data_IF_594108059906
#
_entry.id   IF_594108059906
#
_cell.length_a   1.000
_cell.length_b   1.000
_cell.length_c   1.000
_cell.angle_alpha   90.00
_cell.angle_beta   90.00
_cell.angle_gamma   90.00
#
_symmetry.space_group_name_H-M   'P 1'
#
loop_
_entity.id
_entity.type
_entity.pdbx_description
1 polymer ?
#
# COMPACT_ATOMS: atom_id res chain seq x y z
N UNK A 1 47.90 5.76 32.49
CA UNK A 1 47.71 6.44 31.24
C UNK A 1 46.02 6.54 31.27
N UNK A 2 45.36 7.31 32.15
CA UNK A 2 43.44 7.33 32.26
C UNK A 2 43.45 8.59 31.01
N UNK A 3 42.79 8.13 30.26
CA UNK A 3 42.50 8.79 29.11
C UNK A 3 40.61 8.95 29.49
N UNK A 4 40.50 10.61 30.10
CA UNK A 4 39.58 11.07 30.74
C UNK A 4 38.43 11.13 29.20
N UNK A 5 37.48 10.61 28.97
CA UNK A 5 36.82 11.05 27.76
C UNK A 5 35.82 12.12 28.71
N UNK A 6 36.46 13.13 28.78
CA UNK A 6 35.29 14.60 28.62
C UNK A 6 34.24 14.49 28.25
N UNK A 7 32.88 13.84 28.45
CA UNK A 7 31.76 13.91 27.61
C UNK A 7 31.06 15.33 28.10
N UNK A 8 31.48 16.37 27.00
CA UNK A 8 30.54 18.10 27.12
C UNK A 8 29.37 17.85 27.67
N UNK A 9 28.96 18.75 28.60
CA UNK A 9 27.29 18.85 29.25
C UNK A 9 26.35 19.23 27.75
N UNK A 10 27.28 19.79 26.98
CA UNK A 10 26.59 20.53 25.76
C UNK A 10 26.23 19.09 24.83
N UNK A 11 27.36 18.41 24.47
CA UNK A 11 26.85 17.17 23.73
C UNK A 11 25.81 16.33 23.45
N UNK A 12 25.07 15.93 24.71
CA UNK A 12 24.30 15.62 25.12
C UNK A 12 22.51 16.70 24.50
N UNK A 13 22.66 17.51 24.85
CA UNK A 13 21.50 18.75 24.15
C UNK A 13 21.78 18.63 22.69
N UNK A 14 22.94 18.88 21.70
CA UNK A 14 23.61 19.33 20.99
C UNK A 14 23.09 17.75 19.97
N UNK A 15 22.89 16.47 20.51
CA UNK A 15 23.05 15.40 20.39
C UNK A 15 21.15 14.97 20.04
N UNK A 16 20.36 15.56 21.37
CA UNK A 16 19.05 15.43 21.34
C UNK A 16 17.94 16.46 20.29
N UNK A 17 18.95 17.41 20.00
CA UNK A 17 18.73 18.62 18.82
C UNK A 17 18.85 18.00 17.15
N UNK A 18 19.99 17.21 17.15
CA UNK A 18 20.29 16.33 16.14
C UNK A 18 19.16 15.31 15.57
N UNK A 19 19.00 14.55 17.08
CA UNK A 19 17.86 13.41 16.63
C UNK A 19 16.67 14.10 16.23
N UNK A 20 16.03 15.17 16.97
CA UNK A 20 14.68 15.69 16.27
C UNK A 20 14.73 15.90 15.04
N UNK A 21 15.94 16.32 15.29
CA UNK A 21 16.01 17.32 13.35
C UNK A 21 16.15 16.02 12.60
N UNK A 22 16.34 15.02 12.46
CA UNK A 22 17.01 13.97 11.96
C UNK A 22 15.44 12.88 11.74
N UNK A 23 14.86 12.71 13.02
CA UNK A 23 13.88 12.14 13.23
C UNK A 23 12.07 12.87 12.81
N UNK A 24 12.61 14.38 12.98
CA UNK A 24 11.46 14.81 12.46
C UNK A 24 11.49 14.87 10.90
N UNK A 25 12.57 15.29 10.46
CA UNK A 25 12.86 15.26 9.00
C UNK A 25 12.37 14.24 8.22
N UNK A 26 13.06 12.62 8.81
CA UNK A 26 12.38 11.50 8.15
C UNK A 26 11.02 11.09 8.63
N UNK A 27 10.53 11.79 9.43
CA UNK A 27 8.44 11.48 9.37
C UNK A 27 7.94 12.16 8.51
N UNK A 28 8.90 13.56 8.54
CA UNK A 28 8.51 14.41 6.97
C UNK A 28 8.25 14.15 5.87
N UNK A 29 9.41 13.36 5.46
CA UNK A 29 9.10 12.47 4.46
C UNK A 29 8.38 11.39 3.93
N UNK A 30 8.60 10.56 4.82
CA UNK A 30 7.42 9.24 4.68
C UNK A 30 6.33 9.71 4.55
N UNK A 31 5.14 10.56 5.58
CA UNK A 31 4.00 11.82 5.30
C UNK A 31 3.89 12.01 3.80
N UNK A 32 5.32 12.82 3.32
CA UNK A 32 5.37 12.42 1.92
C UNK A 32 5.10 11.82 0.43
N UNK A 33 5.19 10.56 1.22
CA UNK A 33 5.24 9.46 -0.07
C UNK A 33 4.02 9.26 -0.12
N UNK A 34 2.89 9.13 0.82
CA UNK A 34 1.39 9.28 1.05
C UNK A 34 1.00 9.58 -0.04
N UNK A 35 1.36 10.66 0.25
CA UNK A 35 0.84 11.78 -0.74
C UNK A 35 0.88 12.12 -2.36
N UNK A 36 2.03 11.46 -2.30
CA UNK A 36 2.66 11.25 -3.42
C UNK A 36 2.25 10.10 -4.41
N UNK A 37 1.95 9.06 -3.76
CA UNK A 37 0.93 7.95 -3.96
C UNK A 37 -0.36 8.01 -4.50
N UNK A 38 -1.21 8.81 -3.36
CA UNK A 38 -2.49 9.17 -3.56
C UNK A 38 -2.72 9.82 -4.93
N UNK A 39 -1.93 11.03 -4.91
CA UNK A 39 -1.81 12.08 -6.07
C UNK A 39 -1.73 11.37 -7.76
N UNK A 40 -0.76 10.35 -7.51
CA UNK A 40 -0.94 9.51 -8.76
C UNK A 40 -1.88 8.64 -9.39
N UNK A 41 -2.70 8.27 -8.31
CA UNK A 41 -4.01 7.11 -7.98
C UNK A 41 -4.45 8.36 -8.32
N UNK A 42 -4.62 8.99 -7.70
CA UNK A 42 -6.56 10.45 -8.51
C UNK A 42 -5.94 10.61 -9.83
N UNK A 43 -4.82 11.17 -10.08
CA UNK A 43 -4.45 11.38 -11.43
C UNK A 43 -5.36 10.43 -12.82
N UNK A 44 -5.02 9.07 -12.24
CA UNK A 44 -4.88 7.77 -13.20
C UNK A 44 -6.19 6.83 -13.28
N UNK A 45 -6.57 6.95 -12.07
CA UNK A 45 -7.91 6.41 -11.22
C UNK A 45 -9.11 6.44 -12.49
N UNK A 46 -9.36 7.29 -13.13
CA UNK A 46 -10.34 8.06 -14.62
C UNK A 46 -10.43 6.40 -15.52
N UNK A 47 -9.25 5.96 -15.88
CA UNK A 47 -9.12 5.22 -16.33
C UNK A 47 -9.53 3.97 -16.44
N UNK A 48 -9.36 3.01 -14.81
CA UNK A 48 -9.30 1.86 -14.21
C UNK A 48 -9.96 1.76 -13.16
N UNK A 49 -10.36 0.98 -12.56
CA UNK A 49 -10.97 0.74 -11.48
C UNK A 49 -10.64 0.09 -10.70
N UNK A 50 -10.12 0.35 -9.04
CA UNK A 50 -9.15 -0.35 -7.80
C UNK A 50 -10.63 -1.34 -7.18
N UNK A 51 -10.20 -2.87 -7.36
CA UNK A 51 -11.41 -3.51 -6.46
C UNK A 51 -10.34 -4.23 -5.52
N UNK A 52 -11.02 -4.17 -4.37
CA UNK A 52 -10.73 -4.42 -2.99
C UNK A 52 -11.71 -5.85 -2.75
N UNK A 53 -11.39 -6.98 -2.44
CA UNK A 53 -12.36 -8.03 -2.18
C UNK A 53 -11.61 -8.33 -0.55
N UNK A 54 -12.78 -8.05 -0.03
CA UNK A 54 -12.38 -8.00 1.39
C UNK A 54 -13.56 -9.25 2.70
N UNK A 55 -13.11 -9.17 3.87
CA UNK A 55 -14.37 -9.64 4.87
C UNK A 55 -14.49 -8.43 5.93
N UNK A 56 -15.62 -9.07 6.10
CA UNK A 56 -16.42 -8.10 7.98
C UNK A 56 -14.76 -7.67 8.87
N UNK A 57 -14.32 -9.27 8.96
CA UNK A 57 -13.56 -9.11 9.82
C UNK A 57 -12.37 -9.18 10.24
N UNK A 58 -11.85 -8.58 8.88
CA UNK A 58 -10.39 -8.32 8.17
C UNK A 58 -10.06 -7.03 8.86
N UNK A 59 -9.10 -6.92 9.88
CA UNK A 59 -8.27 -5.59 10.06
C UNK A 59 -7.25 -4.85 8.99
N UNK A 60 -6.83 -5.32 8.18
CA UNK A 60 -5.48 -5.37 7.00
C UNK A 60 -7.02 -4.76 5.83
N UNK A 61 -8.18 -5.22 6.07
CA UNK A 61 -9.06 -4.90 4.89
C UNK A 61 -9.72 -3.14 5.39
N UNK A 62 -10.17 -2.98 6.69
CA UNK A 62 -10.00 -2.18 8.06
C UNK A 62 -9.16 -0.80 7.34
N UNK A 63 -7.88 -1.20 7.63
CA UNK A 63 -6.63 -0.42 7.63
C UNK A 63 -6.57 0.19 5.73
N UNK A 64 -6.57 -0.66 5.10
CA UNK A 64 -7.11 -0.56 3.36
C UNK A 64 -8.35 0.65 3.34
N UNK A 65 -9.34 0.26 3.69
CA UNK A 65 -10.63 1.41 3.94
C UNK A 65 -10.44 2.76 4.09
N UNK A 66 -9.56 2.98 5.58
CA UNK A 66 -8.90 3.76 6.21
C UNK A 66 -8.34 5.04 5.48
N UNK A 67 -7.40 4.55 4.90
CA UNK A 67 -6.56 5.02 3.99
C UNK A 67 -6.90 5.16 2.66
N UNK A 68 -7.54 4.95 2.17
CA UNK A 68 -8.28 4.91 0.93
C UNK A 68 -8.94 6.02 1.15
N UNK A 69 -10.48 6.08 2.15
CA UNK A 69 -10.92 6.93 2.69
C UNK A 69 -9.84 8.45 2.74
N UNK A 70 -9.44 8.54 3.72
CA UNK A 70 -8.46 9.39 4.05
C UNK A 70 -7.61 10.27 3.28
N UNK A 71 -7.15 9.62 1.79
CA UNK A 71 -7.19 10.00 0.50
C UNK A 71 -7.97 10.33 -0.44
N UNK A 72 -9.35 10.07 0.20
CA UNK A 72 -10.46 10.51 -1.18
C UNK A 72 -10.07 9.60 -2.61
N UNK A 73 -9.80 8.00 -2.54
CA UNK A 73 -9.66 7.43 -3.93
C UNK A 73 -10.91 6.62 -3.73
N UNK A 74 -11.63 6.79 -4.58
CA UNK A 74 -12.62 5.87 -4.95
C UNK A 74 -12.01 4.05 -5.08
N UNK A 75 -13.25 3.31 -4.40
CA UNK A 75 -12.33 1.83 -5.01
C UNK A 75 -14.07 1.35 -4.71
N UNK A 76 -13.77 0.09 -5.57
CA UNK A 76 -15.33 -1.15 -5.48
C UNK A 76 -14.84 -1.83 -4.37
N UNK A 77 -15.46 -1.87 -3.17
CA UNK A 77 -15.47 -3.06 -2.15
C UNK A 77 -16.50 -4.69 -2.78
N UNK A 78 -15.80 -5.48 -2.71
CA UNK A 78 -15.97 -6.86 -3.00
C UNK A 78 -16.60 -7.49 -1.83
N UNK A 79 -17.54 -7.74 -0.63
CA UNK A 79 -17.19 -8.55 -0.02
C UNK A 79 -17.63 -10.36 -0.11
N UNK A 80 -16.44 -10.47 0.03
CA UNK A 80 -16.40 -12.53 -0.42
C UNK A 80 -17.35 -12.97 1.06
N UNK A 81 -17.54 -12.48 2.18
CA UNK A 81 -18.90 -13.27 3.15
C UNK A 81 -20.31 -12.79 2.87
N UNK A 82 -20.32 -11.83 2.02
CA UNK A 82 -21.76 -11.35 2.16
C UNK A 82 -22.26 -11.69 0.62
N UNK A 83 -21.36 -11.29 -0.73
CA UNK A 83 -21.87 -11.51 -1.92
C UNK A 83 -21.07 -12.86 -2.56
N UNK A 84 -21.61 -13.55 -3.49
CA UNK A 84 -21.90 -14.82 -3.66
C UNK A 84 -20.80 -14.72 -5.12
N UNK A 85 -20.86 -13.68 -6.02
CA UNK A 85 -20.01 -13.88 -7.12
C UNK A 85 -18.62 -12.88 -6.42
N UNK A 86 -18.69 -12.46 -5.46
CA UNK A 86 -17.19 -11.62 -4.50
C UNK A 86 -16.58 -13.41 -4.36
N UNK A 87 -17.31 -13.88 -3.41
CA UNK A 87 -16.88 -15.47 -3.21
C UNK A 87 -16.37 -16.05 -4.12
N UNK A 88 -16.85 -16.41 -5.14
CA UNK A 88 -16.79 -17.48 -6.33
C UNK A 88 -15.39 -17.05 -6.88
N UNK A 89 -15.59 -15.46 -7.31
CA UNK A 89 -13.84 -14.74 -7.64
C UNK A 89 -12.68 -14.70 -7.27
N UNK A 90 -12.98 -14.73 -5.40
CA UNK A 90 -11.61 -14.54 -4.89
C UNK A 90 -11.31 -16.11 -4.41
N UNK A 91 -12.25 -17.06 -4.24
CA UNK A 91 -11.93 -18.66 -4.53
C UNK A 91 -11.04 -18.98 -5.63
N UNK A 92 -11.91 -18.83 -6.81
CA UNK A 92 -11.15 -19.32 -7.80
C UNK A 92 -9.66 -18.78 -8.12
N UNK A 93 -9.33 -16.91 -7.72
CA UNK A 93 -8.06 -16.98 -7.77
C UNK A 93 -7.15 -17.76 -6.80
N UNK A 94 -7.84 -18.30 -5.82
CA UNK A 94 -7.39 -19.06 -4.19
C UNK A 94 -6.23 -18.15 -3.75
N UNK A 95 -6.63 -17.16 -3.63
CA UNK A 95 -5.96 -15.99 -2.68
C UNK A 95 -5.73 -16.73 -0.85
N UNK A 96 -4.54 -16.49 -0.62
CA UNK A 96 -4.56 -17.02 0.92
C UNK A 96 -5.21 -16.22 1.28
N UNK A 97 -5.84 -15.19 1.60
CA UNK A 97 -6.32 -13.97 2.49
C UNK A 97 -6.77 -12.95 1.83
N UNK A 98 -7.55 -12.17 2.71
CA UNK A 98 -7.78 -10.14 2.49
C UNK A 98 -6.94 -9.32 2.85
N UNK A 99 -7.16 -8.10 2.46
CA UNK A 99 -7.87 -7.53 1.50
C UNK A 99 -6.69 -8.52 0.27
N UNK A 100 -7.71 -8.52 -0.89
CA UNK A 100 -7.21 -8.73 -2.25
C UNK A 100 -8.00 -7.76 -3.21
N UNK A 101 -6.71 -7.46 -3.74
CA UNK A 101 -6.75 -5.85 -4.71
C UNK A 101 -6.63 -6.59 -5.90
N UNK A 102 -7.40 -5.33 -7.26
CA UNK A 102 -7.04 -6.18 -8.20
C UNK A 102 -7.31 -4.30 -9.60
N UNK A 103 -6.98 -4.64 -10.06
CA UNK A 103 -6.73 -3.26 -11.09
C UNK A 103 -6.30 -4.05 -12.32
N UNK A 104 -7.66 -3.94 -13.12
CA UNK A 104 -7.96 -4.58 -14.44
C UNK A 104 -7.63 -6.19 -14.25
N UNK A 105 -6.89 -6.66 -15.06
CA UNK A 105 -6.08 -7.99 -15.09
C UNK A 105 -4.90 -8.23 -13.66
N UNK A 106 -4.26 -7.42 -13.34
CA UNK A 106 -3.28 -7.19 -12.26
C UNK A 106 -4.05 -7.97 -10.80
N UNK A 107 -3.51 -8.45 -10.27
CA UNK A 107 -3.60 -9.18 -8.65
C UNK A 107 -2.90 -8.26 -8.09
N UNK A 108 -3.29 -8.44 -6.60
CA UNK A 108 -1.96 -7.86 -5.73
C UNK A 108 -2.65 -8.32 -4.23
N UNK A 109 -2.17 -9.07 -3.43
CA UNK A 109 -2.24 -10.09 -1.84
C UNK A 109 -1.75 -8.82 -0.59
N UNK A 110 -2.87 -7.87 -0.08
CA UNK A 110 -3.11 -7.13 0.98
C UNK A 110 -3.15 -5.51 0.03
N UNK A 111 -3.08 -4.54 0.89
CA UNK A 111 -3.21 -3.35 0.23
C UNK A 111 -1.67 -2.33 0.33
N UNK A 112 -1.54 -1.90 -0.79
CA UNK A 112 -0.29 -1.33 -1.35
C UNK A 112 -0.27 -0.05 -1.82
N UNK A 113 -0.59 1.27 -1.55
CA UNK A 113 -0.33 2.53 -2.35
C UNK A 113 0.28 2.03 -3.05
N UNK A 114 1.54 2.51 -3.23
CA UNK A 114 2.59 2.23 -3.86
C UNK A 114 2.46 0.95 -5.35
N UNK A 115 1.95 0.14 -4.67
CA UNK A 115 1.76 -0.73 -6.05
C UNK A 115 0.11 -0.66 -6.78
N UNK A 116 -0.70 0.28 -6.28
CA UNK A 116 -2.10 0.65 -6.32
C UNK A 116 -1.27 1.60 -7.86
N UNK A 117 -0.29 2.80 -7.73
CA UNK A 117 -0.05 3.56 -7.93
C UNK A 117 0.66 3.01 -9.05
N UNK A 118 1.70 2.46 -8.85
CA UNK A 118 2.56 1.67 -10.21
C UNK A 118 1.61 1.15 -11.08
N UNK A 119 0.25 0.09 -10.68
CA UNK A 119 -0.26 -0.79 -11.55
C UNK A 119 -1.05 0.54 -12.76
N UNK A 120 -1.39 1.62 -11.92
CA UNK A 120 -2.24 2.31 -12.48
C UNK A 120 -1.73 3.43 -13.53
N UNK A 121 -0.08 3.74 -13.11
CA UNK A 121 1.14 3.64 -14.33
C UNK A 121 1.14 2.83 -15.47
N UNK A 122 0.98 1.89 -14.98
CA UNK A 122 1.26 0.80 -16.53
C UNK A 122 0.77 0.91 -17.74
N UNK A 123 1.35 1.35 -18.75
CA UNK A 123 -0.15 1.11 -19.60
C UNK A 123 -0.33 -0.28 -19.87
N UNK A 124 -1.18 -0.67 -19.59
CA UNK A 124 -2.37 -2.25 -19.66
C UNK A 124 -1.89 -3.09 -20.78
N UNK A 125 -0.52 -3.33 -20.86
CA UNK A 125 0.28 -4.50 -21.93
C UNK A 125 -0.92 -6.07 -21.49
N UNK A 126 -1.63 -6.23 -23.02
CA UNK A 126 -1.88 -7.57 -23.45
C UNK A 126 -1.68 -9.07 -22.16
N UNK A 127 -3.00 -9.70 -22.78
CA UNK A 127 -2.45 -11.37 -21.60
C UNK A 127 -1.09 -11.67 -22.14
N UNK A 128 0.02 -11.97 -20.56
CA UNK A 128 0.51 -12.82 -20.55
C UNK A 128 0.46 -14.21 -21.18
N UNK A 129 0.66 -14.89 -22.49
CA UNK A 129 -0.09 -15.83 -23.35
C UNK A 129 1.06 -16.71 -22.33
N UNK A 130 0.02 -17.50 -21.21
CA UNK A 130 0.32 -19.12 -20.70
C UNK A 130 1.69 -19.77 -21.45
N UNK A 131 2.64 -19.57 -20.46
CA UNK A 131 3.83 -20.83 -20.40
C UNK A 131 3.30 -21.97 -20.22
N UNK A 132 3.43 -22.55 -21.54
CA UNK A 132 2.65 -24.23 -21.62
C UNK A 132 3.85 -24.52 -22.89
N UNK A 133 5.10 -25.21 -22.34
CA UNK A 133 5.44 -26.60 -22.76
C UNK A 133 5.40 -27.28 -22.00
N UNK A 134 4.54 -28.30 -21.75
CA UNK A 134 4.77 -29.62 -21.50
C UNK A 134 5.42 -30.46 -22.16
N UNK A 135 7.01 -30.95 -22.11
CA UNK A 135 6.56 -32.56 -22.15
C UNK A 135 5.75 -33.60 -21.44
#
# INVERSE_FOLDING_TARGET
MSTGIDTPRGSLKSLAVLVVLVVGGLQALSWWQDEQAASQIKARLGAQRVTMYSTVSCIYCAKARSWLKAHDIPWDECDVEQDHSCQATFEAHGAPGTPLMRIGTQWHLGFDPKWVAETLAAPQSKPKAETSPRP
#
